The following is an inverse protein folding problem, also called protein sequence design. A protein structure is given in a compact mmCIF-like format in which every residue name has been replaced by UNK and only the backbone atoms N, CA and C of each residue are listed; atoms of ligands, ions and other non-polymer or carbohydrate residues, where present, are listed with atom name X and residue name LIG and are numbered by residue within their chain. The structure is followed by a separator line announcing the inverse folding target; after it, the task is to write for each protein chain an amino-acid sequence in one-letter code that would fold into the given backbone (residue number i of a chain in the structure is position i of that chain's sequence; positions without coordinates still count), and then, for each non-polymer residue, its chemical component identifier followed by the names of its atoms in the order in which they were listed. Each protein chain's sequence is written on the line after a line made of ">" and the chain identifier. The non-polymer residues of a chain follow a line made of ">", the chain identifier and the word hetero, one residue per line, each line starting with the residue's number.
data_IF_515344464200
#
_entry.id   IF_515344464200
#
_cell.length_a   1.000
_cell.length_b   1.000
_cell.length_c   1.000
_cell.angle_alpha   90.00
_cell.angle_beta   90.00
_cell.angle_gamma   90.00
#
_symmetry.space_group_name_H-M   'P 1'
#
loop_
_entity.id
_entity.type
_entity.pdbx_description
1 polymer ?
#
# COMPACT_ATOMS: atom_id res chain seq x y z
N UNK A 1 0.60 8.80 7.02
CA UNK A 1 0.39 8.07 5.49
C UNK A 1 0.14 9.15 4.37
N UNK A 2 0.79 9.32 3.21
CA UNK A 2 0.92 9.91 1.92
C UNK A 2 1.14 9.00 1.13
N UNK A 3 0.07 9.52 -0.04
CA UNK A 3 -0.05 8.61 -1.37
C UNK A 3 0.55 9.67 -2.37
N UNK A 4 1.91 9.16 -3.23
CA UNK A 4 2.07 9.74 -3.99
C UNK A 4 1.08 9.75 -5.59
N UNK A 5 0.96 10.85 -5.96
CA UNK A 5 -0.15 11.53 -7.21
C UNK A 5 -0.42 10.27 -8.17
N UNK A 6 0.64 9.63 -8.76
CA UNK A 6 0.49 8.29 -9.38
C UNK A 6 -0.74 7.01 -8.70
N UNK A 7 -0.68 7.09 -7.56
CA UNK A 7 -0.84 6.23 -6.52
C UNK A 7 -2.08 6.39 -6.63
N UNK A 8 -2.74 7.89 -6.40
CA UNK A 8 -3.98 8.35 -6.10
C UNK A 8 -4.84 8.56 -7.56
N UNK A 9 -4.15 8.38 -8.52
CA UNK A 9 -4.67 7.81 -9.74
C UNK A 9 -5.15 6.71 -10.14
N UNK A 10 -4.63 5.73 -9.85
CA UNK A 10 -4.82 4.32 -9.71
C UNK A 10 -6.06 3.73 -8.58
N UNK A 11 -6.34 5.16 -7.91
CA UNK A 11 -7.42 4.58 -7.39
C UNK A 11 -9.12 4.63 -8.02
N UNK A 12 -8.27 5.30 -9.23
CA UNK A 12 -10.40 5.87 -9.78
C UNK A 12 -10.56 4.71 -10.73
N UNK A 13 -11.92 4.62 -10.79
CA UNK A 13 -12.52 3.15 -11.31
C UNK A 13 -12.40 1.88 -10.19
N UNK A 14 -11.55 1.75 -8.70
CA UNK A 14 -11.93 0.53 -8.02
C UNK A 14 -13.48 1.18 -7.76
N UNK A 15 -13.49 -0.43 -7.34
CA UNK A 15 -15.30 -1.08 -7.17
C UNK A 15 -14.93 -0.72 -5.55
N UNK A 16 -16.65 -0.31 -5.11
CA UNK A 16 -16.30 0.14 -3.70
C UNK A 16 -15.75 -0.98 -2.72
N UNK A 17 -16.00 -2.56 -2.81
CA UNK A 17 -15.54 -3.25 -1.56
C UNK A 17 -14.07 -3.65 -1.72
N UNK A 18 -13.88 -2.72 -3.16
CA UNK A 18 -12.16 -2.96 -3.51
C UNK A 18 -11.31 -1.67 -2.72
N UNK A 19 -12.02 -0.63 -2.81
CA UNK A 19 -11.61 0.42 -2.17
C UNK A 19 -11.66 0.05 -0.49
N UNK A 20 -12.86 0.03 0.14
CA UNK A 20 -12.92 -0.31 1.46
C UNK A 20 -11.98 -1.17 1.82
N UNK A 21 -11.53 -2.62 1.15
CA UNK A 21 -10.34 -3.50 1.59
C UNK A 21 -8.77 -2.86 1.42
N UNK A 22 -8.96 -1.96 0.26
CA UNK A 22 -7.62 -1.26 0.47
C UNK A 22 -7.40 -0.37 1.73
N UNK A 23 -8.58 0.86 1.94
CA UNK A 23 -8.70 1.58 3.12
C UNK A 23 -8.07 0.80 4.37
N UNK A 24 -9.10 -0.74 4.56
CA UNK A 24 -8.50 -1.04 5.67
C UNK A 24 -7.74 -1.91 5.80
N UNK A 25 -6.50 -2.66 4.92
CA UNK A 25 -5.43 -2.79 4.91
C UNK A 25 -4.32 -1.72 4.89
N UNK A 26 -4.29 -0.75 4.87
CA UNK A 26 -3.69 0.43 4.83
C UNK A 26 -3.55 0.75 6.15
N UNK A 27 -4.77 1.10 6.61
CA UNK A 27 -4.78 1.48 8.40
C UNK A 27 -4.09 0.28 9.40
N UNK A 28 -4.40 -0.72 8.82
CA UNK A 28 -3.27 -1.91 9.65
C UNK A 28 -1.97 -1.32 9.53
N UNK A 29 -1.67 -1.36 8.45
CA UNK A 29 -0.08 -0.99 7.70
C UNK A 29 0.11 0.02 8.72
N UNK A 30 -0.47 1.16 9.05
CA UNK A 30 0.34 2.24 10.13
C UNK A 30 0.63 1.72 11.36
N UNK A 31 -0.06 0.72 11.84
CA UNK A 31 0.43 -0.18 12.99
C UNK A 31 0.93 -0.73 12.99
N UNK A 32 1.05 -1.58 11.88
CA UNK A 32 2.22 -3.09 11.46
C UNK A 32 2.53 -2.98 10.07
N UNK A 33 4.01 -1.91 9.84
CA UNK A 33 3.96 -1.73 8.62
C UNK A 33 4.93 -3.05 8.36
N UNK A 34 5.21 -3.97 9.35
CA UNK A 34 6.43 -4.95 8.50
C UNK A 34 5.33 -5.71 8.50
N UNK A 35 4.06 -5.98 8.76
CA UNK A 35 3.23 -7.16 8.18
C UNK A 35 2.81 -6.89 6.79
N UNK A 36 3.91 -7.22 5.90
CA UNK A 36 3.71 -7.38 4.37
C UNK A 36 5.28 -7.90 3.93
N UNK A 37 5.58 -7.81 2.39
CA UNK A 37 6.42 -8.54 1.87
C UNK A 37 7.70 -7.20 1.75
N UNK A 38 8.76 -7.31 1.81
CA UNK A 38 9.69 -6.41 1.21
C UNK A 38 10.12 -6.76 -0.53
N UNK A 39 10.18 -5.92 -1.37
CA UNK A 39 9.77 -5.95 -2.56
C UNK A 39 11.77 -6.52 -3.36
N UNK A 40 12.66 -6.31 -2.54
CA UNK A 40 13.56 -6.64 -3.21
C UNK A 40 14.90 -6.88 -1.62
N UNK A 41 16.11 -7.85 -1.76
CA UNK A 41 17.23 -8.10 -0.77
C UNK A 41 17.89 -6.80 -0.86
N UNK A 42 18.14 -6.53 0.78
CA UNK A 42 18.35 -4.75 0.44
C UNK A 42 17.92 -3.75 0.36
N UNK A 43 16.75 -3.71 0.56
CA UNK A 43 15.53 -2.41 0.48
C UNK A 43 14.44 -3.28 1.49
N UNK A 44 14.87 -3.34 2.58
CA UNK A 44 13.44 -3.69 3.46
C UNK A 44 12.76 -2.74 4.02
N UNK A 45 12.73 -1.54 3.63
CA UNK A 45 11.87 -0.04 3.84
C UNK A 45 10.44 -0.26 2.27
N UNK A 46 11.05 -0.91 1.35
CA UNK A 46 10.21 -0.95 0.70
C UNK A 46 9.75 -2.13 0.32
N UNK A 47 8.00 -2.31 0.13
CA UNK A 47 7.08 -2.78 0.57
C UNK A 47 6.31 -3.26 -0.17
N UNK A 48 5.44 -3.97 -0.28
CA UNK A 48 4.53 -4.45 -0.61
C UNK A 48 3.12 -5.97 0.12
N UNK A 49 2.20 -5.13 0.00
CA UNK A 49 1.04 -6.39 0.56
C UNK A 49 -0.04 -6.63 -0.39
N UNK A 50 -1.13 -7.56 -0.07
CA UNK A 50 -2.17 -7.50 -0.57
C UNK A 50 -3.25 -6.97 0.33
N UNK A 51 -4.41 -6.71 -0.27
CA UNK A 51 -5.33 -5.63 0.18
C UNK A 51 -6.71 -6.70 -0.06
N UNK A 52 -6.41 -7.10 -1.41
CA UNK A 52 -7.88 -8.16 -1.82
C UNK A 52 -7.17 -9.19 -2.73
N UNK A 53 -8.08 -10.10 -2.69
CA UNK A 53 -7.34 -11.21 -3.77
C UNK A 53 -6.66 -10.86 -4.91
N UNK A 54 -7.46 -9.43 -5.41
CA UNK A 54 -6.29 -8.85 -6.91
C UNK A 54 -6.06 -7.72 -6.67
N UNK A 55 -5.53 -7.25 -5.58
CA UNK A 55 -5.67 -5.76 -5.58
C UNK A 55 -4.03 -6.21 -4.63
N UNK A 56 -3.12 -4.84 -5.20
CA UNK A 56 -1.62 -5.16 -4.12
C UNK A 56 -1.50 -3.75 -3.72
N UNK A 57 -0.96 -3.33 -2.80
CA UNK A 57 -0.76 -2.36 -2.35
C UNK A 57 0.81 -2.37 -2.11
N UNK A 58 1.86 -1.28 -2.90
CA UNK A 58 3.22 -1.37 -2.65
C UNK A 58 3.79 0.22 -2.02
N UNK A 59 4.48 0.26 -1.19
CA UNK A 59 4.84 1.38 -0.01
C UNK A 59 6.36 1.61 0.38
N UNK A 60 6.78 2.68 0.71
CA UNK A 60 7.78 3.00 1.30
C UNK A 60 7.58 2.70 2.79
N UNK A 61 8.38 2.42 4.31
CA UNK A 61 8.43 2.59 5.52
C UNK A 61 9.31 3.77 5.55
N UNK A 62 8.92 5.44 6.19
CA UNK A 62 9.87 5.64 6.44
C UNK A 62 10.03 6.06 7.88
N UNK A 63 11.16 5.60 8.79
CA UNK A 63 10.88 5.10 10.35
C UNK A 63 11.42 6.74 10.92
N UNK A 64 11.98 7.43 9.79
CA UNK A 64 12.70 8.89 10.51
C UNK A 64 11.25 9.74 11.05
N UNK A 65 10.15 9.27 9.53
CA UNK A 65 8.84 10.62 10.10
C UNK A 65 7.71 9.99 10.25
N UNK A 66 8.19 8.66 10.56
CA UNK A 66 7.04 7.67 11.10
C UNK A 66 5.84 7.66 9.94
N UNK A 67 5.94 7.44 8.81
CA UNK A 67 5.01 7.59 8.15
C UNK A 67 5.06 6.61 6.79
N UNK A 68 3.79 6.24 6.53
CA UNK A 68 4.22 4.72 5.11
C UNK A 68 4.00 5.86 3.72
N UNK A 69 4.38 6.06 2.62
CA UNK A 69 4.50 6.33 1.39
C UNK A 69 3.94 5.51 0.25
N UNK A 70 3.21 6.07 0.05
CA UNK A 70 2.25 5.01 -1.07
C UNK A 70 2.74 5.34 -2.31
N UNK A 71 3.42 4.61 -2.88
CA UNK A 71 3.78 4.87 -4.29
C UNK A 71 2.84 4.20 -5.58
N UNK A 72 2.57 2.28 -5.45
CA UNK A 72 2.06 1.87 -6.23
C UNK A 72 0.30 1.38 -5.55
N UNK A 73 -0.77 1.35 -6.12
CA UNK A 73 -1.78 0.52 -6.04
C UNK A 73 -1.85 -0.11 -7.47
N UNK A 74 -2.09 -1.12 -7.73
CA UNK A 74 -2.43 -2.24 -8.65
C UNK A 74 -3.95 -2.37 -8.30
N UNK A 75 -4.65 -2.92 -9.39
CA UNK A 75 -6.13 -3.94 -9.23
C UNK A 75 -6.23 -4.16 -10.85
N UNK A 76 -6.92 -5.41 -10.53
CA UNK A 76 -6.95 -6.43 -11.96
C UNK A 76 -8.25 -6.86 -11.92
N UNK A 77 -9.17 -6.49 -10.89
CA UNK A 77 -10.57 -6.84 -11.21
C UNK A 77 -11.98 -5.74 -11.76
#
# INVERSE_FOLDING_TARGET
>A
MEFHAAALAQLDGLPAEAFDALVRRATELVVAPWDSMALGAGEPAFRQTTFHPLGLLSFYVDDSRQLLRIFDVTWVG
#
